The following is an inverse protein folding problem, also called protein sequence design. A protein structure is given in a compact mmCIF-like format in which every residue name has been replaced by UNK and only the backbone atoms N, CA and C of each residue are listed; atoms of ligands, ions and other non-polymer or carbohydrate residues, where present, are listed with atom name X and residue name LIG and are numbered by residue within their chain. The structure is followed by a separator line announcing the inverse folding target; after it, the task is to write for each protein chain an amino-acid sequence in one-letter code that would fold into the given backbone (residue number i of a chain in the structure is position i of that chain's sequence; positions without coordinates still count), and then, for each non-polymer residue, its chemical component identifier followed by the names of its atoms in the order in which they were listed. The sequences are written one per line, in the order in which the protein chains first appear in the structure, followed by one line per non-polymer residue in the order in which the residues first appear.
data_IF_168447411478
#
_entry.id   IF_168447411478
#
_cell.length_a   1.000
_cell.length_b   1.000
_cell.length_c   1.000
_cell.angle_alpha   90.00
_cell.angle_beta   90.00
_cell.angle_gamma   90.00
#
_symmetry.space_group_name_H-M   'P 1'
#
loop_
_entity.id
_entity.type
_entity.pdbx_description
1 polymer ?
#
# COMPACT_ATOMS: atom_id res chain seq x y z
N UNK A 1 -0.93 9.41 22.09
CA UNK A 1 -0.96 9.66 23.28
C UNK A 1 -1.98 10.49 23.67
N UNK A 2 -2.59 11.56 22.86
CA UNK A 2 -3.50 12.68 22.84
C UNK A 2 -4.87 12.13 22.88
N UNK A 3 -5.48 11.34 21.93
CA UNK A 3 -6.47 10.79 22.16
C UNK A 3 -6.82 9.42 22.24
N UNK A 4 -5.83 8.75 22.80
CA UNK A 4 -5.86 7.20 23.36
C UNK A 4 -6.52 5.86 22.87
N UNK A 5 -8.04 5.91 23.03
CA UNK A 5 -8.62 4.72 22.85
C UNK A 5 -9.59 5.37 22.33
N UNK A 6 -9.67 6.72 21.11
CA UNK A 6 -10.96 7.47 21.30
C UNK A 6 -10.40 7.27 19.94
N UNK A 7 -9.31 6.60 19.07
CA UNK A 7 -8.62 6.59 17.40
C UNK A 7 -9.67 5.56 17.05
N UNK A 8 -10.38 4.99 15.79
CA UNK A 8 -10.45 4.26 15.45
C UNK A 8 -10.27 3.46 14.00
N UNK A 9 -9.23 4.62 13.15
CA UNK A 9 -8.50 4.25 12.05
C UNK A 9 -7.57 5.06 12.35
N UNK A 10 -6.11 4.83 11.34
CA UNK A 10 -5.01 4.95 11.72
C UNK A 10 -4.43 5.16 9.98
N UNK A 11 -4.77 6.33 9.59
CA UNK A 11 -3.95 6.10 7.57
C UNK A 11 -2.77 6.34 7.92
N UNK A 12 -1.94 5.82 7.55
CA UNK A 12 -0.79 5.76 7.17
C UNK A 12 0.04 6.53 5.89
N UNK A 13 0.67 7.35 5.53
CA UNK A 13 0.87 7.73 3.75
C UNK A 13 1.41 6.46 3.15
N UNK A 14 2.42 5.92 3.90
CA UNK A 14 3.31 5.01 3.35
C UNK A 14 3.46 3.32 4.38
N UNK A 15 3.38 2.41 3.38
CA UNK A 15 3.67 1.41 4.93
C UNK A 15 4.69 1.33 5.84
N UNK A 16 5.51 1.80 5.43
CA UNK A 16 6.86 2.42 6.43
C UNK A 16 6.26 3.18 7.79
N UNK A 17 5.50 4.24 7.53
CA UNK A 17 4.88 4.92 8.58
C UNK A 17 3.69 4.05 9.17
N UNK A 18 3.14 3.07 8.87
CA UNK A 18 1.88 1.83 9.11
C UNK A 18 3.03 1.04 10.01
N UNK A 19 4.07 0.65 9.43
CA UNK A 19 4.91 -0.24 10.57
C UNK A 19 4.99 0.36 11.90
N UNK A 20 5.34 1.65 12.02
CA UNK A 20 5.64 2.15 13.16
C UNK A 20 4.15 2.74 14.03
N UNK A 21 3.08 2.82 13.05
CA UNK A 21 2.16 2.88 13.69
C UNK A 21 1.57 1.71 14.85
N UNK A 22 1.58 0.58 13.57
CA UNK A 22 1.37 -1.08 14.40
C UNK A 22 1.90 -1.21 15.59
N UNK A 23 3.47 -1.01 16.25
CA UNK A 23 4.25 -1.07 17.12
C UNK A 23 3.51 0.27 18.08
N UNK A 24 2.71 0.98 17.65
CA UNK A 24 1.93 1.46 19.01
C UNK A 24 0.65 1.30 19.35
N UNK A 25 0.24 0.50 18.25
CA UNK A 25 -1.44 -0.10 18.69
C UNK A 25 -1.09 -1.33 19.85
N UNK A 26 0.01 -2.09 19.28
CA UNK A 26 0.19 -3.71 19.88
C UNK A 26 0.83 -2.82 21.56
N UNK A 27 1.87 -1.52 21.44
CA UNK A 27 2.25 -1.36 22.60
C UNK A 27 0.73 -0.87 23.17
N UNK A 28 -0.43 -0.47 23.35
CA UNK A 28 -1.51 0.10 23.81
C UNK A 28 -2.38 -0.82 23.83
N UNK A 29 -2.37 -2.30 23.67
CA UNK A 29 -2.98 -3.62 23.78
C UNK A 29 -4.83 -3.75 22.78
N UNK A 30 -4.03 -2.55 21.40
CA UNK A 30 -5.46 -2.82 20.94
C UNK A 30 -4.91 -3.55 19.78
N UNK A 31 -6.18 -4.36 19.33
CA UNK A 31 -5.86 -5.26 18.21
C UNK A 31 -6.52 -4.82 16.53
N UNK A 32 -5.81 -4.79 15.96
CA UNK A 32 -6.56 -4.38 14.66
C UNK A 32 -7.30 -5.16 13.71
N UNK A 33 -8.25 -4.73 13.39
CA UNK A 33 -9.31 -5.56 12.61
C UNK A 33 -10.29 -5.86 13.44
N UNK A 34 -10.29 -5.51 15.17
CA UNK A 34 -10.90 -5.68 16.45
C UNK A 34 -11.75 -4.16 16.85
N UNK A 35 -10.44 -3.17 17.04
CA UNK A 35 -11.06 -2.00 17.73
C UNK A 35 -10.08 -0.47 16.96
N UNK A 36 -9.40 -1.18 15.90
CA UNK A 36 -8.83 -0.49 15.51
C UNK A 36 -8.53 -0.61 13.66
N UNK A 37 -8.68 0.07 12.48
CA UNK A 37 -8.30 -0.31 11.54
C UNK A 37 -6.78 0.10 11.02
N UNK A 38 -5.85 -0.30 10.45
CA UNK A 38 -4.73 0.48 10.24
C UNK A 38 -4.73 -0.12 8.48
N UNK A 39 -4.32 1.13 8.27
CA UNK A 39 -3.76 1.31 6.33
C UNK A 39 -2.79 1.76 6.05
N UNK A 40 -2.01 1.20 4.79
CA UNK A 40 -0.76 2.19 4.60
C UNK A 40 -1.15 2.32 2.83
N UNK A 41 -0.16 2.54 2.53
CA UNK A 41 0.67 2.71 0.82
C UNK A 41 1.93 2.06 0.37
N UNK A 42 2.47 1.21 0.01
CA UNK A 42 2.91 1.01 -0.93
C UNK A 42 3.10 -0.58 -1.34
N UNK A 43 2.52 -1.45 -0.75
CA UNK A 43 2.26 -2.95 -0.47
C UNK A 43 4.04 -3.33 -0.54
N UNK A 44 4.32 -2.67 0.42
CA UNK A 44 5.70 -3.32 0.92
C UNK A 44 5.47 -5.00 0.99
N UNK A 45 6.98 -6.40 0.72
CA UNK A 45 6.61 -7.16 1.18
C UNK A 45 6.34 -7.88 2.37
N UNK A 46 6.74 -7.00 3.47
CA UNK A 46 6.69 -7.29 4.77
C UNK A 46 5.26 -6.90 5.23
N UNK A 47 4.48 -5.34 4.94
CA UNK A 47 3.16 -5.01 5.06
C UNK A 47 2.02 -6.11 4.10
N UNK A 48 2.42 -6.56 3.18
CA UNK A 48 1.48 -7.83 2.29
C UNK A 48 1.20 -8.85 3.56
N UNK A 49 2.31 -9.28 3.57
CA UNK A 49 2.32 -10.62 4.96
C UNK A 49 1.03 -10.40 5.91
N UNK A 50 1.43 -9.06 6.83
CA UNK A 50 0.90 -8.45 7.76
C UNK A 50 -0.51 -8.47 7.42
N UNK A 51 -1.00 -8.22 6.55
CA UNK A 51 -2.28 -8.31 5.70
C UNK A 51 -2.91 -9.33 5.79
N UNK A 52 -1.98 -10.26 4.76
CA UNK A 52 -2.75 -11.42 5.62
C UNK A 52 -2.95 -12.07 6.32
N UNK A 53 -1.91 -11.84 7.83
CA UNK A 53 -2.32 -11.80 8.69
C UNK A 53 -3.19 -12.01 9.64
N UNK A 54 -3.79 -10.45 8.77
CA UNK A 54 -5.34 -9.52 9.82
C UNK A 54 -4.62 -8.35 10.47
N UNK A 55 -2.92 -8.12 10.58
CA UNK A 55 -2.57 -7.63 11.14
C UNK A 55 -2.33 -6.12 10.94
N UNK A 56 -2.61 -5.65 9.50
CA UNK A 56 -2.69 -4.33 9.28
C UNK A 56 -4.15 -4.85 7.99
N UNK A 57 -5.44 -3.62 8.58
CA UNK A 57 -6.30 -3.85 7.53
C UNK A 57 -5.99 -3.89 5.92
N UNK A 58 -5.16 -3.24 5.38
CA UNK A 58 -5.08 -2.89 3.59
C UNK A 58 -3.91 -2.00 3.95
N UNK A 59 -3.24 -1.82 2.24
CA UNK A 59 -2.16 -1.05 1.45
C UNK A 59 -2.97 -1.05 0.46
N UNK A 60 -2.36 -0.20 -0.54
CA UNK A 60 -2.28 0.16 -1.93
C UNK A 60 -0.89 -0.07 -2.21
N UNK A 61 -1.00 -0.92 -3.57
CA UNK A 61 0.40 -1.06 -4.71
C UNK A 61 0.15 -0.16 -5.47
N UNK A 62 1.48 0.68 -5.00
CA UNK A 62 1.48 2.15 -6.33
C UNK A 62 2.48 1.55 -6.99
N UNK A 63 1.80 0.94 -8.26
CA UNK A 63 2.41 0.12 -9.28
C UNK A 63 3.20 0.07 -10.02
N UNK A 64 4.80 0.29 -9.27
CA UNK A 64 6.20 0.73 -9.60
C UNK A 64 6.73 -0.17 -10.61
N UNK A 65 6.22 -1.39 -11.50
CA UNK A 65 6.68 -2.19 -12.50
C UNK A 65 5.97 -1.97 -13.67
N UNK A 66 4.27 -1.86 -13.24
CA UNK A 66 3.39 -1.08 -14.38
C UNK A 66 4.08 0.25 -14.93
N UNK A 67 4.44 1.28 -13.84
CA UNK A 67 5.08 2.26 -14.27
C UNK A 67 6.41 2.31 -15.00
N UNK A 68 7.28 1.74 -14.40
CA UNK A 68 8.51 1.44 -15.14
C UNK A 68 8.43 0.72 -16.35
N UNK A 69 7.55 -0.35 -16.74
CA UNK A 69 7.02 -0.27 -18.06
C UNK A 69 6.77 0.46 -19.02
N UNK A 70 5.64 0.93 -18.75
CA UNK A 70 4.69 2.43 -19.18
C UNK A 70 5.85 3.36 -19.38
N UNK A 71 6.58 3.84 -18.80
CA UNK A 71 7.80 4.44 -19.16
C UNK A 71 8.70 3.96 -20.23
N UNK A 72 9.02 3.13 -20.58
CA UNK A 72 10.16 2.12 -21.10
C UNK A 72 9.54 2.49 -22.39
N UNK A 73 7.96 1.80 -23.09
CA UNK A 73 7.26 1.92 -23.67
C UNK A 73 7.06 3.07 -24.49
N UNK A 74 6.62 4.16 -23.73
CA UNK A 74 6.39 5.23 -24.05
C UNK A 74 7.69 5.91 -24.34
N UNK A 75 8.81 5.86 -23.59
CA UNK A 75 10.34 6.39 -24.33
C UNK A 75 10.44 5.77 -25.67
N UNK A 76 10.16 4.73 -25.55
CA UNK A 76 10.82 4.26 -27.36
C UNK A 76 9.84 4.67 -28.21
N UNK A 77 8.42 4.88 -27.98
CA UNK A 77 7.99 5.47 -28.95
C UNK A 77 7.94 7.19 -29.12
N UNK A 78 8.90 7.72 -27.99
CA UNK A 78 8.78 8.86 -28.44
C UNK A 78 10.22 9.19 -29.23
N UNK A 79 11.32 8.01 -28.76
CA UNK A 79 12.71 8.02 -29.86
C UNK A 79 11.90 7.80 -31.09
N UNK A 80 11.16 7.27 -31.22
CA UNK A 80 10.20 7.19 -32.87
C UNK A 80 9.81 7.95 -33.32
N UNK A 81 9.60 8.75 -32.69
CA UNK A 81 9.07 10.27 -33.39
C UNK A 81 7.37 10.20 -33.12
N UNK A 82 6.79 8.52 -32.39
CA UNK A 82 5.43 8.52 -32.71
C UNK A 82 4.49 9.35 -31.88
N UNK A 83 3.19 10.13 -32.42
CA UNK A 83 2.42 10.93 -31.32
C UNK A 83 2.45 10.31 -30.15
N UNK A 84 2.36 11.14 -28.81
CA UNK A 84 2.08 10.48 -27.63
C UNK A 84 0.77 11.21 -26.81
N UNK A 85 0.41 10.48 -26.24
CA UNK A 85 -0.50 11.05 -25.38
C UNK A 85 -0.21 12.03 -24.14
N UNK A 86 -0.62 12.87 -23.65
CA UNK A 86 -0.29 14.20 -22.74
C UNK A 86 -0.08 13.02 -21.39
N UNK A 87 -1.07 12.11 -20.71
CA UNK A 87 -0.56 11.15 -19.99
C UNK A 87 -1.12 9.50 -19.85
N UNK A 88 0.18 8.97 -19.26
CA UNK A 88 -0.14 7.43 -19.16
C UNK A 88 -0.39 7.02 -17.81
N UNK A 89 -1.65 6.51 -17.30
CA UNK A 89 -2.00 6.96 -15.84
C UNK A 89 -1.77 5.39 -15.72
N UNK A 90 -0.93 5.01 -14.59
CA UNK A 90 -1.06 3.36 -13.88
C UNK A 90 -1.72 3.67 -12.80
N UNK A 91 -2.59 2.49 -12.19
CA UNK A 91 -3.60 2.73 -11.64
C UNK A 91 -3.10 2.18 -10.61
N UNK A 92 -3.47 3.19 -9.53
CA UNK A 92 -2.97 1.94 -7.65
C UNK A 92 -3.77 0.83 -7.82
N UNK A 93 -3.51 -0.04 -6.84
CA UNK A 93 -4.31 -1.24 -6.56
C UNK A 93 -4.06 -1.81 -5.21
N UNK A 94 -5.90 -1.79 -4.85
CA UNK A 94 -5.79 -2.18 -3.62
C UNK A 94 -5.44 -3.39 -3.18
N UNK A 95 -5.05 -3.57 -2.17
CA UNK A 95 -4.40 -4.55 -1.63
C UNK A 95 -5.07 -5.15 0.40
N UNK A 96 -5.95 -6.15 0.24
CA UNK A 96 -6.82 -6.22 1.49
C UNK A 96 -6.22 -7.94 1.66
N UNK A 97 -6.65 -8.62 2.80
CA UNK A 97 -6.59 -9.94 3.07
C UNK A 97 -7.34 -11.02 2.01
N UNK A 98 -8.47 -10.04 0.65
CA UNK A 98 -9.10 -11.04 0.54
C UNK A 98 -7.93 -11.54 -1.21
N UNK A 99 -6.74 -10.72 -1.59
CA UNK A 99 -6.42 -10.50 -2.28
C UNK A 99 -4.46 -10.30 -2.50
N UNK A 100 -4.56 -10.09 -0.81
CA UNK A 100 -2.99 -10.09 -0.34
C UNK A 100 -2.08 -11.18 -1.29
N UNK A 101 -2.47 -12.30 -0.58
CA UNK A 101 -1.80 -13.48 -1.03
C UNK A 101 -1.49 -13.53 -2.68
N UNK A 102 -1.54 -12.36 -3.79
CA UNK A 102 -1.16 -12.44 -5.12
C UNK A 102 -0.06 -11.65 -5.17
N UNK A 103 0.07 -10.95 -3.95
CA UNK A 103 0.95 -9.85 -4.00
C UNK A 103 2.85 -10.26 -3.36
N UNK A 104 2.21 -11.53 -2.72
CA UNK A 104 2.97 -12.02 -1.57
C UNK A 104 4.46 -12.54 -2.12
N UNK A 105 4.34 -13.23 -3.36
CA UNK A 105 5.37 -13.89 -3.87
C UNK A 105 6.57 -12.81 -4.67
N UNK A 106 5.74 -11.34 -4.89
CA UNK A 106 6.44 -10.74 -6.18
C UNK A 106 7.71 -9.62 -5.38
#
# INVERSE_FOLDING_TARGET
AQFGNEIDVIFANNDGMALGALQSIDAAGRTVGKDIYLVGVDALPEVVQLVMEGRITGTVLNDHVGQSHTAGDVAIKAAAGEPLEKNYTVDYVKVTQENAAEFAAK
#
